data_IF_363237059953
#
_entry.id   IF_363237059953
#
_cell.length_a   1.000
_cell.length_b   1.000
_cell.length_c   1.000
_cell.angle_alpha   90.00
_cell.angle_beta   90.00
_cell.angle_gamma   90.00
#
_symmetry.space_group_name_H-M   'P 1'
#
loop_
_entity.id
_entity.type
_entity.pdbx_description
1 polymer ?
#
# COMPACT_ATOMS: atom_id res chain seq x y z
N UNK A 1 2.06 -13.98 -15.99
CA UNK A 1 1.23 -13.26 -14.78
C UNK A 1 -0.13 -13.12 -14.76
N UNK A 2 -0.36 -13.65 -13.57
CA UNK A 2 -1.84 -14.03 -13.25
C UNK A 2 -2.99 -12.98 -12.50
N UNK A 3 -3.62 -12.84 -12.76
CA UNK A 3 -4.94 -11.57 -12.48
C UNK A 3 -6.12 -12.52 -11.74
N UNK A 4 -5.64 -12.61 -10.48
CA UNK A 4 -6.34 -13.27 -9.81
C UNK A 4 -8.19 -12.24 -9.69
N UNK A 5 -8.76 -12.69 -10.98
CA UNK A 5 -10.57 -12.28 -9.95
C UNK A 5 -10.76 -13.31 -9.24
N UNK A 6 -11.77 -13.15 -8.42
CA UNK A 6 -12.40 -14.23 -7.79
C UNK A 6 -13.48 -14.76 -8.59
N UNK A 7 -13.05 -15.28 -9.73
CA UNK A 7 -14.33 -15.89 -10.66
C UNK A 7 -13.28 -17.02 -10.81
N UNK A 8 -12.37 -17.30 -10.04
CA UNK A 8 -11.64 -18.73 -10.67
C UNK A 8 -11.49 -19.84 -8.98
N UNK A 9 -12.52 -19.31 -7.95
CA UNK A 9 -12.56 -20.20 -7.16
C UNK A 9 -14.23 -21.16 -7.19
N UNK A 10 -14.11 -22.05 -7.66
CA UNK A 10 -15.41 -22.97 -7.74
C UNK A 10 -16.96 -22.49 -6.91
N UNK A 11 -16.14 -22.79 -5.53
CA UNK A 11 -17.12 -22.66 -4.50
C UNK A 11 -17.75 -21.26 -3.60
N UNK A 12 -16.84 -20.45 -3.83
CA UNK A 12 -16.56 -19.22 -3.43
C UNK A 12 -17.17 -18.53 -4.56
N UNK A 13 -17.29 -18.48 -5.72
CA UNK A 13 -17.86 -17.79 -7.10
C UNK A 13 -19.06 -17.61 -6.87
N UNK A 14 -20.40 -18.94 -6.54
CA UNK A 14 -21.37 -18.69 -6.41
C UNK A 14 -22.35 -17.94 -5.24
N UNK A 15 -21.57 -17.82 -4.17
CA UNK A 15 -21.72 -16.68 -3.17
C UNK A 15 -21.34 -15.26 -3.25
N UNK A 16 -20.40 -15.68 -4.17
CA UNK A 16 -19.46 -13.88 -4.20
C UNK A 16 -19.56 -13.12 -5.55
N UNK A 17 -20.49 -13.87 -6.42
CA UNK A 17 -20.71 -13.47 -7.69
C UNK A 17 -21.25 -11.96 -8.06
N UNK A 18 -21.94 -11.29 -7.05
CA UNK A 18 -21.59 -9.55 -7.08
C UNK A 18 -20.76 -8.87 -6.18
N UNK A 19 -19.83 -9.78 -5.82
CA UNK A 19 -18.80 -9.11 -5.15
C UNK A 19 -17.50 -8.79 -5.99
N UNK A 20 -17.79 -7.33 -6.37
CA UNK A 20 -16.69 -6.61 -6.82
C UNK A 20 -15.56 -5.90 -5.96
N UNK A 21 -14.49 -6.93 -5.50
CA UNK A 21 -13.52 -6.12 -5.02
C UNK A 21 -12.87 -4.65 -5.85
N UNK A 22 -13.27 -3.44 -4.86
CA UNK A 22 -12.50 -2.16 -5.51
C UNK A 22 -11.09 -1.95 -5.53
N UNK A 23 -10.78 -3.33 -6.21
CA UNK A 23 -9.13 -2.94 -5.88
C UNK A 23 -8.52 -4.40 -7.29
N UNK A 24 -7.14 -3.94 -7.88
CA UNK A 24 -6.82 -4.67 -8.84
C UNK A 24 -6.04 -5.39 -7.60
N UNK A 25 -5.36 -6.83 -7.85
CA UNK A 25 -3.94 -7.60 -7.00
C UNK A 25 -3.78 -7.93 -8.38
N UNK A 26 -2.01 -7.89 -8.13
CA UNK A 26 -1.33 -7.82 -9.11
C UNK A 26 -0.16 -9.22 -8.20
N UNK A 27 -0.04 -10.55 -8.33
CA UNK A 27 1.09 -11.18 -8.40
C UNK A 27 1.73 -11.79 -9.28
N UNK A 28 3.38 -11.17 -8.95
CA UNK A 28 4.49 -11.85 -9.94
C UNK A 28 5.90 -11.91 -9.49
N UNK A 29 7.15 -12.29 -10.02
CA UNK A 29 8.34 -12.16 -9.72
C UNK A 29 8.78 -10.62 -10.02
N UNK A 30 8.25 -10.11 -11.00
CA UNK A 30 8.22 -8.49 -11.20
C UNK A 30 7.50 -7.77 -11.30
N UNK A 31 7.33 -6.78 -10.67
CA UNK A 31 5.86 -5.84 -11.10
C UNK A 31 6.69 -4.69 -11.26
N UNK A 32 7.74 -3.89 -11.30
CA UNK A 32 7.94 -2.79 -11.57
C UNK A 32 7.05 -1.74 -12.55
N UNK A 33 7.38 -2.47 -13.88
CA UNK A 33 6.94 -1.81 -15.45
C UNK A 33 5.13 -1.94 -15.06
N UNK A 34 4.60 -2.78 -14.09
CA UNK A 34 3.27 -2.94 -14.39
C UNK A 34 2.67 -2.22 -13.11
N UNK A 35 3.78 -1.38 -11.86
CA UNK A 35 3.37 -0.09 -11.04
C UNK A 35 3.47 1.03 -11.88
N UNK A 36 4.70 0.73 -12.87
CA UNK A 36 4.41 2.18 -13.61
C UNK A 36 3.60 2.71 -15.01
N UNK A 37 3.29 1.37 -15.05
CA UNK A 37 1.99 1.73 -15.94
C UNK A 37 0.73 1.38 -15.54
N UNK A 38 0.55 1.22 -14.10
CA UNK A 38 -0.91 1.34 -13.88
C UNK A 38 -0.61 3.15 -13.19
N UNK A 39 0.46 3.36 -12.78
CA UNK A 39 0.54 4.65 -12.27
C UNK A 39 0.36 5.82 -13.27
N UNK A 40 1.06 5.63 -14.33
CA UNK A 40 0.98 6.57 -15.84
C UNK A 40 -0.38 6.67 -16.42
N UNK A 41 -1.02 5.28 -16.22
CA UNK A 41 -2.34 5.32 -16.94
C UNK A 41 -3.73 6.10 -15.81
N UNK A 42 -3.35 5.79 -14.85
CA UNK A 42 -4.22 6.43 -13.59
C UNK A 42 -3.93 8.10 -13.13
N UNK A 43 -2.61 8.27 -12.92
CA UNK A 43 -2.17 8.78 -11.78
C UNK A 43 -1.05 9.73 -12.53
N UNK A 44 -1.12 10.15 -13.88
CA UNK A 44 -0.09 10.95 -15.25
C UNK A 44 0.33 12.27 -14.39
N UNK A 45 -0.78 12.81 -13.99
CA UNK A 45 -0.54 14.08 -13.82
C UNK A 45 -0.92 14.58 -12.21
N UNK A 46 -0.79 13.22 -11.25
CA UNK A 46 -1.15 13.45 -10.40
C UNK A 46 -0.38 13.55 -9.01
N UNK A 47 -0.50 14.07 -7.36
CA UNK A 47 0.63 14.22 -6.72
C UNK A 47 1.08 12.68 -5.65
N UNK A 48 1.83 12.63 -5.90
CA UNK A 48 2.04 11.09 -5.28
C UNK A 48 2.85 10.86 -3.97
N UNK A 49 2.52 10.56 -2.81
CA UNK A 49 3.01 10.48 -1.80
C UNK A 49 3.76 8.81 -1.51
N UNK A 50 4.71 8.49 -1.63
CA UNK A 50 5.71 7.44 -1.28
C UNK A 50 5.79 7.51 0.34
N UNK A 51 5.29 6.11 1.23
CA UNK A 51 5.80 6.02 2.71
C UNK A 51 5.82 4.93 2.72
N UNK A 52 7.36 4.95 3.01
CA UNK A 52 7.87 3.59 3.26
C UNK A 52 8.51 3.71 5.42
N UNK A 53 9.30 2.92 5.61
CA UNK A 53 10.16 2.70 6.93
C UNK A 53 11.54 2.42 6.01
N UNK A 54 12.51 2.66 7.08
CA UNK A 54 14.12 3.11 6.90
C UNK A 54 14.55 1.60 7.11
N UNK A 55 14.01 0.76 7.41
CA UNK A 55 14.61 -0.81 7.03
C UNK A 55 14.47 -1.40 5.72
N UNK A 56 13.09 -1.35 5.02
CA UNK A 56 12.96 -1.54 3.88
C UNK A 56 13.11 -0.69 2.61
N UNK A 57 12.92 0.32 2.97
CA UNK A 57 13.29 1.56 1.45
C UNK A 57 14.16 1.43 0.38
N UNK A 58 15.38 0.72 0.84
CA UNK A 58 16.59 0.00 0.41
C UNK A 58 16.20 -1.04 -0.63
N UNK A 59 14.93 -2.04 -0.54
CA UNK A 59 14.53 -2.94 -1.09
C UNK A 59 13.23 -2.18 -2.41
N UNK A 60 12.73 -1.62 -2.21
CA UNK A 60 12.55 -0.64 -3.39
C UNK A 60 13.18 -0.85 -4.46
N UNK A 61 12.85 -1.34 -5.96
CA UNK A 61 13.51 -1.69 -7.32
C UNK A 61 14.09 -0.17 -7.55
N UNK A 62 15.21 -0.15 -8.00
CA UNK A 62 16.00 0.87 -8.59
C UNK A 62 15.26 1.85 -9.33
N UNK A 63 14.65 1.03 -10.54
CA UNK A 63 14.09 1.29 -12.05
C UNK A 63 13.20 2.11 -11.35
N UNK A 64 12.20 1.93 -10.40
CA UNK A 64 10.64 2.20 -9.94
C UNK A 64 10.57 3.33 -8.96
N UNK A 65 12.23 3.72 -8.28
CA UNK A 65 12.34 4.38 -7.37
C UNK A 65 12.88 5.83 -8.27
N UNK A 66 13.88 5.26 -9.20
CA UNK A 66 14.20 6.39 -10.41
C UNK A 66 13.04 7.15 -11.11
N UNK A 67 12.36 5.89 -11.45
CA UNK A 67 10.89 6.86 -12.41
C UNK A 67 10.28 7.47 -11.42
N UNK A 68 10.32 7.29 -10.07
CA UNK A 68 9.03 7.89 -8.85
C UNK A 68 9.60 9.45 -8.68
N UNK A 69 10.97 9.60 -9.03
CA UNK A 69 11.81 11.11 -8.81
C UNK A 69 11.68 11.30 -9.29
N UNK A 70 11.69 10.96 -11.07
CA UNK A 70 11.36 12.06 -12.01
C UNK A 70 10.17 12.39 -12.10
N UNK A 71 9.63 12.17 -11.33
CA UNK A 71 7.78 12.84 -11.48
C UNK A 71 7.97 14.43 -10.69
N UNK A 72 7.28 15.66 -10.79
CA UNK A 72 7.51 16.82 -10.88
C UNK A 72 6.57 16.97 -9.33
N UNK A 73 5.42 16.47 -9.62
CA UNK A 73 4.91 16.16 -7.95
C UNK A 73 4.64 15.06 -7.44
N UNK A 74 6.26 14.49 -6.76
CA UNK A 74 6.26 13.44 -6.18
C UNK A 74 7.11 14.02 -4.85
N UNK A 75 6.67 12.93 -3.86
CA UNK A 75 7.40 12.89 -2.63
C UNK A 75 7.59 11.47 -1.86
N UNK A 76 8.25 11.50 -0.90
CA UNK A 76 8.90 10.66 -0.11
C UNK A 76 8.50 11.08 1.63
N UNK A 77 7.90 10.31 2.35
CA UNK A 77 7.96 9.80 3.68
C UNK A 77 8.75 8.31 3.83
N UNK A 78 10.07 8.75 4.87
CA UNK A 78 10.26 7.55 5.18
C UNK A 78 10.34 7.66 6.83
N UNK A 79 9.24 6.90 7.31
CA UNK A 79 9.29 6.54 8.81
C UNK A 79 10.46 6.13 9.40
N UNK A 80 10.95 6.46 10.51
CA UNK A 80 12.23 6.42 10.87
C UNK A 80 12.10 6.16 12.94
N UNK A 81 11.72 4.86 12.95
CA UNK A 81 11.52 4.11 14.35
C UNK A 81 12.09 2.87 14.29
N UNK A 82 12.16 2.22 15.47
CA UNK A 82 13.08 1.06 15.77
C UNK A 82 11.72 0.58 16.72
N UNK A 83 11.11 -0.25 17.15
CA UNK A 83 11.09 -1.02 16.04
C UNK A 83 9.65 0.43 15.38
N UNK A 84 9.21 0.29 14.29
CA UNK A 84 8.03 1.30 13.55
C UNK A 84 6.78 0.82 14.40
N UNK A 85 6.15 1.28 14.90
CA UNK A 85 4.46 0.86 15.33
C UNK A 85 3.51 1.72 14.25
N UNK A 86 2.02 0.70 14.19
CA UNK A 86 1.16 0.98 13.82
C UNK A 86 0.55 1.94 15.15
N UNK A 87 0.50 3.57 14.97
CA UNK A 87 0.06 4.01 16.12
C UNK A 87 -0.79 5.42 15.63
N UNK A 88 -1.36 6.36 16.76
CA UNK A 88 -1.70 7.38 16.33
C UNK A 88 -0.68 8.42 15.68
N UNK A 89 0.54 8.33 16.28
CA UNK A 89 1.43 9.73 16.06
C UNK A 89 2.11 9.39 14.78
N UNK A 90 2.46 8.38 14.36
CA UNK A 90 2.50 7.63 13.06
C UNK A 90 1.47 7.95 11.91
N UNK A 91 0.17 8.04 12.18
CA UNK A 91 -0.84 8.30 11.66
C UNK A 91 -1.05 9.87 10.86
N UNK A 92 -0.91 10.41 11.94
CA UNK A 92 -0.76 12.10 12.46
C UNK A 92 0.38 12.57 11.43
N UNK A 93 1.55 11.85 11.42
CA UNK A 93 3.11 12.35 10.89
C UNK A 93 2.11 12.07 9.28
N UNK A 94 1.85 10.87 8.63
CA UNK A 94 1.23 10.65 7.70
C UNK A 94 0.17 11.82 6.64
N UNK A 95 -0.74 12.36 7.80
CA UNK A 95 -1.92 12.86 7.40
C UNK A 95 -1.07 14.48 7.00
N UNK A 96 -0.04 14.78 7.84
CA UNK A 96 0.23 15.86 7.85
C UNK A 96 1.00 16.09 6.38
N UNK A 97 1.86 14.55 5.45
CA UNK A 97 2.32 14.98 5.06
C UNK A 97 1.53 14.78 3.59
N UNK A 98 0.56 14.07 3.89
CA UNK A 98 -0.46 13.87 2.60
C UNK A 98 -1.17 14.97 2.49
N UNK A 99 -1.32 15.77 2.80
CA UNK A 99 -1.75 17.27 2.33
C UNK A 99 -1.75 17.61 1.14
N UNK A 100 -3.00 17.71 0.75
CA UNK A 100 -2.34 17.94 -1.20
C UNK A 100 -1.66 16.56 -2.10
N UNK A 101 -2.05 15.51 -1.42
CA UNK A 101 -1.73 14.32 -2.14
C UNK A 101 -2.85 13.64 -3.02
N UNK A 102 -2.66 12.89 -3.75
CA UNK A 102 -3.87 12.74 -4.70
C UNK A 102 -3.96 10.78 -4.81
N UNK A 103 -2.49 10.18 -4.26
CA UNK A 103 -2.03 8.87 -3.97
C UNK A 103 -1.26 8.62 -2.74
N UNK A 104 -1.52 8.02 -2.32
CA UNK A 104 -0.31 6.97 -1.46
C UNK A 104 0.06 6.21 -1.61
N UNK A 105 1.32 5.80 -1.94
CA UNK A 105 1.89 4.81 -2.13
C UNK A 105 2.82 4.28 -1.17
N UNK A 106 1.67 3.06 -0.22
CA UNK A 106 2.49 2.48 0.98
C UNK A 106 3.43 0.83 0.27
N UNK A 107 4.81 1.21 0.41
CA UNK A 107 5.67 0.54 0.52
C UNK A 107 6.36 -0.08 1.49
N UNK A 108 6.17 -1.26 1.95
CA UNK A 108 6.49 -1.93 3.32
C UNK A 108 5.40 -3.01 3.51
N UNK A 109 5.64 -3.59 5.08
CA UNK A 109 5.15 -4.53 5.88
C UNK A 109 3.68 -4.25 6.04
N UNK A 110 2.70 -5.18 7.11
CA UNK A 110 1.62 -4.70 7.66
C UNK A 110 1.55 -3.35 8.28
N UNK A 111 2.65 -2.84 9.35
CA UNK A 111 2.73 -1.88 9.89
C UNK A 111 2.50 -0.45 9.04
N UNK A 112 3.51 -0.50 7.77
CA UNK A 112 3.07 0.91 6.88
C UNK A 112 1.77 0.70 6.03
N UNK A 113 1.32 -0.95 6.27
CA UNK A 113 0.20 -0.77 5.05
C UNK A 113 -1.25 0.15 6.21
N UNK A 114 -1.01 -0.73 7.16
CA UNK A 114 -2.00 -0.12 7.95
C UNK A 114 -1.57 1.59 8.47
N UNK A 115 -1.26 1.99 8.59
CA UNK A 115 -0.99 3.33 8.77
C UNK A 115 -1.15 4.07 7.38
N UNK A 116 -0.81 3.96 6.36
CA UNK A 116 -1.33 4.34 4.85
C UNK A 116 -2.87 4.27 4.43
N UNK A 117 -3.29 3.19 5.12
CA UNK A 117 -4.77 2.82 5.12
C UNK A 117 -5.60 3.54 5.95
N UNK A 118 -5.13 3.76 7.23
CA UNK A 118 -5.87 4.64 7.95
C UNK A 118 -5.90 5.88 7.96
N UNK A 119 -4.80 6.69 7.30
CA UNK A 119 -4.08 8.12 7.03
C UNK A 119 -4.90 8.06 5.82
N UNK A 120 -5.55 7.45 4.73
CA UNK A 120 -6.11 7.52 3.06
C UNK A 120 -7.71 7.33 3.87
N UNK A 121 -8.00 6.80 4.72
CA UNK A 121 -9.03 7.05 5.39
C UNK A 121 -9.87 7.85 5.56
N UNK A 122 -8.47 8.78 6.76
CA UNK A 122 -9.15 9.61 7.09
C UNK A 122 -9.62 11.30 5.98
N UNK A 123 -8.13 10.92 5.30
CA UNK A 123 -7.90 12.44 4.08
C UNK A 123 -8.75 11.75 2.94
N UNK A 124 -9.83 10.70 2.98
CA UNK A 124 -10.58 10.29 1.78
C UNK A 124 -9.94 10.49 0.30
N UNK A 125 -8.52 9.96 0.50
CA UNK A 125 -7.84 10.19 -0.52
C UNK A 125 -7.64 8.13 -1.18
N UNK A 126 -7.09 8.16 -2.38
CA UNK A 126 -6.66 6.68 -2.71
C UNK A 126 -5.02 6.71 -2.23
N UNK A 127 -4.78 5.11 -1.84
CA UNK A 127 -3.58 4.34 -2.22
C UNK A 127 -3.70 3.07 -2.61
N UNK A 128 -2.40 2.88 -2.60
CA UNK A 128 -1.86 1.65 -3.39
C UNK A 128 -1.10 0.81 -2.40
N UNK A 129 -0.89 -0.14 -2.56
CA UNK A 129 0.15 -1.10 -1.56
C UNK A 129 0.98 -1.76 -2.42
N UNK A 130 1.95 -1.84 -1.88
CA UNK A 130 3.26 -2.60 -2.11
C UNK A 130 4.09 -3.17 -1.46
N UNK A 131 3.55 -4.57 -1.34
CA UNK A 131 3.61 -5.59 -0.30
C UNK A 131 5.70 -5.49 0.18
N UNK A 132 6.03 -5.33 1.13
CA UNK A 132 7.25 -6.10 1.06
C UNK A 132 7.45 -7.14 2.00
N UNK A 133 7.19 -8.00 2.67
CA UNK A 133 7.17 -8.92 3.47
C UNK A 133 5.36 -9.80 3.64
N UNK A 134 5.35 -10.94 3.20
CA UNK A 134 4.25 -12.03 3.48
C UNK A 134 3.52 -12.22 4.95
N UNK A 135 3.95 -10.65 5.81
CA UNK A 135 3.71 -10.71 7.16
C UNK A 135 2.23 -10.57 7.54
N UNK A 136 1.07 -10.43 6.93
CA UNK A 136 -0.13 -10.92 7.38
C UNK A 136 -1.36 -10.43 5.81
N UNK A 137 -1.97 -11.15 6.49
CA UNK A 137 -3.68 -11.39 5.14
C UNK A 137 -4.70 -9.87 4.76
N UNK A 138 -4.14 -8.91 6.00
CA UNK A 138 -5.09 -7.91 6.33
C UNK A 138 -4.46 -6.59 5.21
N UNK A 139 -3.72 -6.94 3.42
CA UNK A 139 -3.25 -5.73 2.70
C UNK A 139 -4.39 -5.48 2.45
N UNK A 140 -5.35 -6.61 2.38
CA UNK A 140 -6.62 -6.19 0.72
C UNK A 140 -7.69 -5.74 1.72
N UNK A 141 -7.63 -5.40 3.49
CA UNK A 141 -8.71 -5.17 3.92
C UNK A 141 -9.03 -3.72 4.53
N UNK A 142 -10.44 -3.80 4.75
CA UNK A 142 -11.31 -2.18 5.00
C UNK A 142 -10.75 -2.08 6.50
N UNK A 143 -10.29 -2.82 7.30
CA UNK A 143 -9.71 -2.39 8.75
C UNK A 143 -8.22 -2.21 8.83
N UNK A 144 -7.65 -1.20 9.51
CA UNK A 144 -6.54 -1.14 10.03
C UNK A 144 -6.36 -1.54 11.70
N UNK A 145 -5.35 -1.49 12.00
CA UNK A 145 -5.03 -2.23 13.33
C UNK A 145 -4.00 -0.84 13.58
N UNK A 146 -4.41 0.07 14.52
CA UNK A 146 -3.60 0.80 15.15
C UNK A 146 -3.82 1.39 16.80
N UNK A 147 -2.77 1.53 17.17
CA UNK A 147 -2.40 1.56 18.76
C UNK A 147 -2.77 3.28 19.11
N UNK A 148 -3.60 3.41 19.93
CA UNK A 148 -4.23 4.61 20.37
C UNK A 148 -4.38 4.31 21.79
N UNK A 149 -3.52 5.27 22.79
CA UNK A 149 -3.37 5.32 24.05
C UNK A 149 -2.80 3.98 24.51
N UNK A 150 -2.20 3.38 24.14
CA UNK A 150 -1.30 2.03 24.23
C UNK A 150 -2.73 0.90 24.01
N UNK A 151 -3.49 1.09 23.43
CA UNK A 151 -4.68 0.35 23.25
C UNK A 151 -4.53 -0.77 21.77
N UNK A 152 -4.22 -1.34 21.47
CA UNK A 152 -4.17 -1.63 19.93
C UNK A 152 -6.01 -2.21 19.67
N UNK A 153 -6.25 -0.91 18.39
CA UNK A 153 -7.51 -1.05 18.06
C UNK A 153 -7.86 -1.53 16.33
N UNK A 154 -9.00 -1.88 16.30
CA UNK A 154 -9.32 -2.33 14.80
C UNK A 154 -10.29 -1.41 14.65
N UNK A 155 -9.77 -0.76 13.84
CA UNK A 155 -10.08 0.58 13.15
C UNK A 155 -11.08 0.65 11.64
N UNK A 156 -11.95 1.10 11.24
CA UNK A 156 -12.84 0.89 9.86
C UNK A 156 -11.69 2.02 8.81
N UNK A 157 -11.25 1.44 7.68
CA UNK A 157 -10.36 2.56 7.04
C UNK A 157 -10.80 1.70 5.53
N UNK A 158 -9.77 2.30 4.61
CA UNK A 158 -10.14 2.23 3.37
C UNK A 158 -9.27 0.75 2.93
N UNK A 159 -10.15 0.28 1.83
CA UNK A 159 -9.34 -0.59 0.68
C UNK A 159 -8.44 -0.24 0.06
N UNK A 160 -7.31 -0.37 -0.75
CA UNK A 160 -6.32 -0.36 -1.81
C UNK A 160 -7.00 -0.42 -2.73
N UNK A 161 -6.73 0.62 -3.48
CA UNK A 161 -7.51 0.29 -5.12
C UNK A 161 -6.67 -0.52 -5.71
N UNK A 162 -5.24 -0.66 -5.31
CA UNK A 162 -3.94 -2.11 -5.86
C UNK A 162 -3.30 -2.45 -5.19
N UNK A 163 -2.84 -3.50 -5.21
CA UNK A 163 -2.14 -4.21 -4.33
C UNK A 163 -1.22 -5.04 -5.40
N UNK A 164 0.36 -4.68 -4.81
CA UNK A 164 1.25 -5.49 -5.59
C UNK A 164 1.88 -6.28 -4.81
N UNK A 165 1.94 -7.47 -4.80
CA UNK A 165 2.92 -8.33 -4.60
C UNK A 165 4.29 -9.21 -5.05
N UNK A 166 4.93 -8.70 -5.14
CA UNK A 166 6.38 -8.46 -5.81
C UNK A 166 7.00 -9.65 -5.20
N UNK A 167 7.29 -11.10 -5.64
CA UNK A 167 7.69 -12.34 -5.49
C UNK A 167 9.19 -12.35 -4.86
N UNK A 168 10.09 -11.00 -5.27
CA UNK A 168 11.33 -11.05 -5.74
C UNK A 168 11.75 -10.32 -4.14
N UNK A 169 10.27 -8.96 -4.12
CA UNK A 169 10.67 -8.07 -2.82
C UNK A 169 10.00 -9.15 -1.54
N UNK A 170 9.31 -9.74 -1.60
CA UNK A 170 8.48 -10.43 -0.45
C UNK A 170 9.25 -11.91 0.20
N UNK A 171 10.27 -12.51 -1.33
CA UNK A 171 11.06 -13.15 -0.56
C UNK A 171 12.54 -13.20 0.48
N UNK A 172 12.82 -11.76 0.26
CA UNK A 172 13.94 -10.97 0.97
C UNK A 172 13.15 -10.37 2.39
N UNK A 173 12.19 -10.77 2.39
CA UNK A 173 11.34 -10.81 3.85
C UNK A 173 12.26 -11.32 5.23
N UNK A 174 12.50 -10.75 6.43
CA UNK A 174 12.88 -11.63 7.66
C UNK A 174 12.17 -12.57 8.40
#
# INVERSE_FOLDING_TARGET
MQKFSLQNTDILADKFKNLTLPLDIFISNELTDKILDFLDNKFAAKKLLLISDHNIISELPLKLKQALQAREDYKELILVANPLKADSENVEQIIKHAKNTDLIIAFGSGTINDLCKYASYNLNIDYIVIASAPSMNGYISSNASITINNFKKSLAAKFPIAAFFDLNILAKAP
#
